data_IF_563019964415
#
_entry.id   IF_563019964415
#
_cell.length_a   1.000
_cell.length_b   1.000
_cell.length_c   1.000
_cell.angle_alpha   90.00
_cell.angle_beta   90.00
_cell.angle_gamma   90.00
#
_symmetry.space_group_name_H-M   'P 1'
#
loop_
_entity.id
_entity.type
_entity.pdbx_description
1 polymer ?
#
# COMPACT_ATOMS: atom_id res chain seq x y z
N UNK A 1 -5.57 2.22 -59.19
CA UNK A 1 -6.20 2.75 -58.13
C UNK A 1 -5.73 2.23 -56.60
N UNK A 2 -4.93 2.72 -56.14
CA UNK A 2 -4.44 2.40 -54.83
C UNK A 2 -4.53 3.61 -53.96
N UNK A 3 -5.03 2.77 -52.86
CA UNK A 3 -5.47 3.52 -51.17
C UNK A 3 -3.89 2.86 -50.50
N UNK A 4 -3.18 4.09 -49.68
CA UNK A 4 -2.58 3.51 -48.97
C UNK A 4 -3.49 3.99 -47.77
N UNK A 5 -3.93 3.00 -46.77
CA UNK A 5 -4.17 3.45 -45.33
C UNK A 5 -2.75 3.07 -44.98
N UNK A 6 -2.41 4.25 -44.63
CA UNK A 6 -1.85 4.18 -43.04
C UNK A 6 -2.03 4.24 -41.92
N UNK A 7 -1.99 2.92 -41.54
CA UNK A 7 -2.29 2.94 -40.65
C UNK A 7 -1.36 3.52 -39.20
N UNK A 8 -1.85 4.34 -38.72
CA UNK A 8 -1.41 5.13 -37.87
C UNK A 8 -2.06 4.17 -36.76
N UNK A 9 -0.36 4.07 -36.17
CA UNK A 9 0.22 2.92 -34.50
C UNK A 9 -0.48 4.02 -33.73
N UNK A 10 -1.36 4.92 -32.88
CA UNK A 10 -1.09 5.12 -31.97
C UNK A 10 -0.53 4.56 -30.60
N UNK A 11 0.21 4.25 -30.05
CA UNK A 11 1.11 3.98 -29.23
C UNK A 11 0.76 4.79 -27.68
N UNK A 12 0.01 4.66 -26.94
CA UNK A 12 -0.48 5.48 -25.92
C UNK A 12 0.61 4.92 -24.81
N UNK A 13 1.60 5.46 -24.87
CA UNK A 13 2.49 5.55 -23.47
C UNK A 13 1.64 6.00 -22.67
N UNK A 14 0.73 4.82 -21.51
CA UNK A 14 0.66 5.33 -20.28
C UNK A 14 1.90 5.28 -19.43
N UNK A 15 2.08 6.68 -19.10
CA UNK A 15 3.18 6.92 -18.22
C UNK A 15 2.93 6.24 -17.16
N UNK A 16 3.37 4.91 -16.79
CA UNK A 16 2.94 4.64 -15.43
C UNK A 16 3.87 5.95 -14.33
N UNK A 17 2.90 6.61 -13.67
CA UNK A 17 3.64 7.57 -12.57
C UNK A 17 4.03 6.58 -11.41
N UNK A 18 5.08 6.92 -10.45
CA UNK A 18 5.62 6.03 -9.31
C UNK A 18 4.20 6.37 -8.46
N UNK A 19 3.13 6.34 -8.53
CA UNK A 19 2.03 6.60 -7.81
C UNK A 19 1.33 5.09 -6.99
N UNK A 20 2.53 4.06 -6.44
CA UNK A 20 2.58 3.12 -5.72
C UNK A 20 1.36 2.17 -6.51
N UNK A 21 0.91 1.45 -5.72
CA UNK A 21 0.49 -0.08 -5.99
C UNK A 21 -1.28 0.43 -7.24
N UNK A 22 -1.37 -0.76 -7.94
CA UNK A 22 -3.00 -0.42 -8.65
C UNK A 22 -4.24 -1.15 -7.19
N UNK A 23 -5.07 0.02 -7.41
CA UNK A 23 -6.53 0.15 -6.77
C UNK A 23 -7.12 -0.94 -6.18
N UNK A 24 -6.44 -2.43 -7.23
CA UNK A 24 -7.25 -3.51 -6.76
C UNK A 24 -6.41 -4.64 -6.25
N UNK A 25 -5.40 -3.98 -5.41
CA UNK A 25 -4.18 -4.55 -4.62
C UNK A 25 -4.78 -3.99 -3.52
N UNK A 26 -5.37 -5.52 -2.06
CA UNK A 26 -5.83 -5.33 -1.33
C UNK A 26 -4.89 -6.37 -0.01
N UNK A 27 -4.92 -6.03 1.15
CA UNK A 27 -4.85 -6.90 2.55
C UNK A 27 -3.63 -7.11 2.49
N UNK A 28 -2.62 -8.67 2.50
CA UNK A 28 -1.44 -9.22 2.76
C UNK A 28 -0.89 -8.99 1.42
N UNK A 29 -1.29 -8.53 0.14
CA UNK A 29 -0.94 -8.43 -0.97
C UNK A 29 -0.22 -6.82 -1.08
N UNK A 30 -0.88 -6.06 -0.43
CA UNK A 30 -0.71 -4.47 -0.11
C UNK A 30 0.06 -4.50 0.67
N UNK A 31 0.27 -5.01 2.03
CA UNK A 31 1.25 -5.11 3.04
C UNK A 31 2.49 -5.61 2.19
N UNK A 32 2.56 -6.69 1.61
CA UNK A 32 4.13 -7.39 0.93
C UNK A 32 4.17 -6.21 -0.27
N UNK A 33 3.55 -5.68 -0.91
CA UNK A 33 4.34 -4.90 -1.49
C UNK A 33 5.05 -3.50 -1.19
N UNK A 34 4.23 -2.66 -0.24
CA UNK A 34 4.47 -1.43 0.37
C UNK A 34 4.71 -1.88 2.00
N UNK A 35 4.76 -2.52 2.70
CA UNK A 35 5.18 -2.42 3.66
C UNK A 35 6.57 -3.32 4.73
N UNK A 36 6.23 -4.15 3.53
CA UNK A 36 6.98 -5.76 4.30
C UNK A 36 8.63 -4.83 4.36
N UNK A 37 9.31 -3.81 3.66
CA UNK A 37 10.93 -3.42 3.33
C UNK A 37 10.88 -3.49 5.29
N UNK A 38 9.97 -2.56 5.71
CA UNK A 38 10.55 -1.68 7.20
C UNK A 38 9.67 -2.16 7.79
N UNK A 39 8.70 -3.07 8.12
CA UNK A 39 8.05 -3.72 9.14
C UNK A 39 8.31 -5.22 9.32
N UNK A 40 8.64 -5.55 8.41
CA UNK A 40 9.55 -7.35 7.98
C UNK A 40 8.19 -8.53 7.62
N UNK A 41 8.17 -9.31 6.95
CA UNK A 41 6.91 -10.31 7.35
C UNK A 41 6.46 -11.00 7.44
N UNK A 42 6.99 -11.27 8.74
CA UNK A 42 6.63 -11.40 9.97
C UNK A 42 5.56 -10.00 10.66
N UNK A 43 6.11 -9.40 10.42
CA UNK A 43 5.50 -7.79 11.28
C UNK A 43 6.17 -7.52 12.57
N UNK A 44 7.67 -8.65 12.37
CA UNK A 44 8.20 -7.93 13.90
C UNK A 44 9.56 -6.57 13.70
N UNK A 45 9.09 -6.13 13.02
CA UNK A 45 9.67 -4.99 12.78
C UNK A 45 11.56 -5.00 12.33
N UNK A 46 11.63 -3.86 12.04
CA UNK A 46 13.36 -3.68 11.30
C UNK A 46 13.47 -2.24 11.26
N UNK A 47 13.57 -1.51 10.09
CA UNK A 47 13.44 -0.34 10.25
C UNK A 47 12.53 0.31 10.69
N UNK A 48 11.38 0.15 9.97
CA UNK A 48 10.27 0.42 11.25
C UNK A 48 9.78 -0.37 12.76
N UNK A 49 8.78 0.00 13.16
CA UNK A 49 8.16 -0.43 14.36
C UNK A 49 7.44 -1.86 13.89
N UNK A 50 7.67 -3.20 15.20
CA UNK A 50 7.03 -4.13 14.90
C UNK A 50 5.63 -3.57 15.25
N UNK A 51 4.56 -4.55 14.20
CA UNK A 51 2.83 -4.47 13.61
C UNK A 51 2.05 -5.27 14.48
N UNK A 52 2.80 -6.77 14.75
CA UNK A 52 2.56 -7.58 15.57
C UNK A 52 1.71 -8.02 16.37
N UNK A 53 1.27 -8.82 16.62
CA UNK A 53 0.86 -9.05 18.33
C UNK A 53 1.57 -8.43 19.50
N UNK A 54 0.68 -7.92 20.46
CA UNK A 54 1.11 -7.10 21.62
C UNK A 54 2.28 -5.96 20.96
N UNK A 55 2.62 -5.09 19.64
CA UNK A 55 3.04 -4.00 19.71
C UNK A 55 2.61 -3.17 19.73
N UNK A 56 2.90 -1.65 19.64
CA UNK A 56 2.20 -0.84 19.94
C UNK A 56 1.20 -0.36 19.07
N UNK A 57 1.61 -0.82 17.57
CA UNK A 57 0.43 -0.29 16.41
C UNK A 57 -0.87 -1.08 17.02
N UNK A 58 -0.48 -2.48 17.70
CA UNK A 58 -2.16 -3.22 18.23
C UNK A 58 -2.82 -2.18 19.19
N UNK A 59 -2.10 -1.39 19.92
CA UNK A 59 -2.93 -0.34 20.98
C UNK A 59 -3.44 0.89 20.21
N UNK A 60 -3.61 1.05 19.03
CA UNK A 60 -4.07 1.88 18.04
C UNK A 60 -5.74 2.07 17.94
N UNK A 61 -5.68 2.46 17.81
CA UNK A 61 -7.59 2.53 16.84
C UNK A 61 -7.68 2.61 15.41
N UNK A 62 -8.28 1.62 14.72
CA UNK A 62 -8.30 1.46 13.53
C UNK A 62 -8.06 3.08 12.62
N UNK A 63 -8.54 3.90 12.99
CA UNK A 63 -8.32 5.52 12.84
C UNK A 63 -6.93 5.68 12.44
N UNK A 64 -6.52 6.15 13.60
CA UNK A 64 -5.79 5.58 14.27
C UNK A 64 -4.31 5.08 13.41
N UNK A 65 -4.41 4.19 12.72
CA UNK A 65 -3.53 3.32 12.14
C UNK A 65 -3.93 3.97 11.13
N UNK A 66 -5.20 4.25 10.10
CA UNK A 66 -5.16 4.86 8.79
C UNK A 66 -4.31 6.22 8.54
N UNK A 67 -4.59 7.05 10.11
CA UNK A 67 -3.82 8.22 10.07
C UNK A 67 -2.24 8.43 9.70
N UNK A 68 -1.75 7.19 10.57
CA UNK A 68 -0.57 6.53 10.58
C UNK A 68 -0.07 6.30 9.24
N UNK A 69 -0.42 5.72 8.55
CA UNK A 69 -0.67 5.57 7.01
C UNK A 69 -0.29 6.41 6.02
N UNK A 70 -1.50 7.43 6.36
CA UNK A 70 -1.68 8.69 5.58
C UNK A 70 -0.17 9.73 5.61
N UNK A 71 -0.46 10.02 6.82
CA UNK A 71 1.00 11.00 7.49
C UNK A 71 2.10 10.74 6.98
N UNK A 72 2.62 9.26 7.49
CA UNK A 72 3.73 8.53 7.26
C UNK A 72 4.90 9.76 8.42
N UNK A 73 4.66 9.07 9.87
CA UNK A 73 5.64 9.75 10.65
C UNK A 73 6.77 9.13 10.61
N UNK A 74 7.67 10.76 10.75
CA UNK A 74 9.27 10.91 10.71
C UNK A 74 9.80 9.71 9.48
N UNK A 75 10.72 8.95 9.55
CA UNK A 75 11.12 7.97 8.18
C UNK A 75 10.14 7.30 7.49
N UNK A 76 8.85 6.91 7.61
CA UNK A 76 7.89 6.31 6.77
C UNK A 76 7.01 6.61 5.90
N UNK A 77 7.23 6.56 4.72
CA UNK A 77 6.89 6.51 3.51
C UNK A 77 4.86 7.33 3.93
N UNK A 78 4.72 8.47 3.28
CA UNK A 78 3.52 8.95 3.70
C UNK A 78 2.37 8.46 2.26
N UNK A 79 1.54 7.94 2.59
CA UNK A 79 0.29 7.34 1.87
C UNK A 79 -0.90 7.97 1.14
N UNK A 80 -0.67 9.31 1.62
CA UNK A 80 -1.94 9.62 2.02
C UNK A 80 -3.16 9.81 0.11
N UNK A 81 -2.27 9.93 -0.84
CA UNK A 81 -2.49 10.01 -2.07
C UNK A 81 -2.25 8.83 -3.05
N UNK A 82 -1.73 8.01 -2.52
CA UNK A 82 -1.16 6.28 -2.31
C UNK A 82 -1.85 5.29 -2.81
N UNK A 83 -3.10 4.81 -1.51
CA UNK A 83 -3.80 4.26 -1.06
C UNK A 83 -5.55 4.34 -1.40
N UNK A 84 -6.54 3.96 -1.96
CA UNK A 84 -7.96 4.39 -1.72
C UNK A 84 -8.38 3.90 -0.53
N UNK A 85 -9.62 4.31 -0.14
CA UNK A 85 -10.29 4.19 1.27
C UNK A 85 -10.08 2.70 1.64
N UNK A 86 -10.96 1.96 0.25
CA UNK A 86 -10.87 0.28 0.37
C UNK A 86 -9.69 -0.48 0.66
N UNK A 87 -8.56 0.43 0.30
CA UNK A 87 -7.20 -0.07 0.38
C UNK A 87 -6.67 0.19 1.97
N UNK A 88 -6.75 0.97 2.55
CA UNK A 88 -6.63 1.34 4.15
C UNK A 88 -7.40 0.56 4.65
N UNK A 89 -8.80 0.32 4.43
CA UNK A 89 -9.36 -0.35 5.57
C UNK A 89 -9.07 -1.77 5.21
N UNK A 90 -8.62 -2.68 4.15
CA UNK A 90 -7.72 -4.04 3.87
C UNK A 90 -6.53 -3.85 4.90
N UNK A 91 -5.86 -2.56 4.82
CA UNK A 91 -4.21 -2.89 5.54
C UNK A 91 -4.52 -3.18 7.20
N UNK A 92 -5.67 -2.34 7.37
CA UNK A 92 -6.51 -2.48 9.26
C UNK A 92 -6.85 -3.71 9.38
N UNK A 93 -7.57 -4.63 8.39
CA UNK A 93 -8.63 -6.05 8.64
C UNK A 93 -7.25 -6.72 8.98
N UNK A 94 -6.16 -6.91 7.63
CA UNK A 94 -4.91 -7.48 7.54
C UNK A 94 -4.37 -7.30 8.90
N UNK A 95 -3.63 -6.12 9.36
CA UNK A 95 -3.32 -6.37 10.65
C UNK A 95 -3.79 -6.74 11.56
N UNK A 96 -4.87 -6.58 11.81
CA UNK A 96 -5.58 -7.20 13.11
C UNK A 96 -6.17 -8.60 12.83
N UNK A 97 -5.78 -9.45 11.96
CA UNK A 97 -6.03 -10.35 11.82
C UNK A 97 -4.86 -11.05 12.19
N UNK A 98 -3.90 -10.70 11.79
CA UNK A 98 -2.54 -10.74 12.36
C UNK A 98 -1.81 -10.49 13.88
N UNK A 99 -2.63 -9.41 14.67
CA UNK A 99 -2.47 -8.90 15.80
C UNK A 99 -3.33 -9.89 16.68
N UNK A 100 -4.00 -10.66 16.32
CA UNK A 100 -4.99 -11.30 17.23
C UNK A 100 -4.41 -13.10 16.90
N UNK A 101 -3.92 -13.21 16.12
CA UNK A 101 -3.47 -15.00 15.79
C UNK A 101 -2.50 -15.33 16.62
#
# INVERSE_FOLDING_TARGET
MRMSVAAIVLSVIVGAGCSGPSSDVFGVDLYSSSCVHCHGGDLAGGIGPALGPGSGAATLTDQQIVDVIRIGPGAMTSFRDRFTQAQLDSLVEFLRAEQGS
#
